data_IF_562843443714
#
_entry.id   IF_562843443714
#
_cell.length_a   1.000
_cell.length_b   1.000
_cell.length_c   1.000
_cell.angle_alpha   90.00
_cell.angle_beta   90.00
_cell.angle_gamma   90.00
#
_symmetry.space_group_name_H-M   'P 1'
#
loop_
_entity.id
_entity.type
_entity.pdbx_description
1 polymer ?
#
# COMPACT_ATOMS: atom_id res chain seq x y z
N UNK A 1 2.11 -45.79 53.14
CA UNK A 1 1.02 -45.41 51.85
C UNK A 1 1.18 -43.78 51.94
N UNK A 2 2.09 -43.00 52.76
CA UNK A 2 1.93 -41.27 52.54
C UNK A 2 3.01 -40.56 52.14
N UNK A 3 4.38 -41.85 51.51
CA UNK A 3 5.18 -41.51 50.76
C UNK A 3 4.51 -40.66 48.94
N UNK A 4 3.87 -41.66 48.81
CA UNK A 4 3.49 -41.61 47.70
C UNK A 4 2.18 -40.40 47.41
N UNK A 5 1.58 -39.90 48.40
CA UNK A 5 0.53 -38.71 48.70
C UNK A 5 1.09 -37.57 48.88
N UNK A 6 2.73 -37.33 49.74
CA UNK A 6 3.72 -36.28 50.00
C UNK A 6 4.44 -36.29 48.66
N UNK A 7 4.57 -37.18 47.22
CA UNK A 7 4.86 -36.54 45.79
C UNK A 7 3.62 -36.38 45.03
N UNK A 8 2.17 -36.63 45.37
CA UNK A 8 1.94 -36.12 44.48
C UNK A 8 1.04 -34.73 44.49
N UNK A 9 1.14 -34.21 46.14
CA UNK A 9 1.27 -33.13 46.51
C UNK A 9 2.25 -32.26 46.37
N UNK A 10 3.41 -32.53 46.27
CA UNK A 10 4.40 -31.70 45.89
C UNK A 10 4.59 -31.85 44.51
N UNK A 11 4.18 -32.50 43.77
CA UNK A 11 3.90 -32.11 42.51
C UNK A 11 2.62 -31.37 41.75
N UNK A 12 1.37 -31.71 42.53
CA UNK A 12 0.22 -30.96 42.15
C UNK A 12 0.78 -29.05 42.83
N UNK A 13 1.89 -28.89 43.81
CA UNK A 13 1.81 -27.69 44.21
C UNK A 13 2.95 -27.06 43.22
N UNK A 14 3.77 -27.81 42.60
CA UNK A 14 5.19 -27.33 41.85
C UNK A 14 4.03 -26.79 40.75
N UNK A 15 3.06 -27.99 39.85
CA UNK A 15 2.09 -27.63 38.57
C UNK A 15 1.79 -26.45 38.84
N UNK A 16 1.02 -26.13 40.19
CA UNK A 16 0.21 -24.81 40.00
C UNK A 16 1.47 -23.15 40.43
N UNK A 17 2.35 -23.38 41.06
CA UNK A 17 3.18 -22.36 40.84
C UNK A 17 3.67 -22.46 39.11
N UNK A 18 3.67 -23.30 38.57
CA UNK A 18 4.27 -23.35 37.37
C UNK A 18 3.32 -22.69 36.32
N UNK A 19 1.69 -22.85 36.66
CA UNK A 19 0.69 -22.16 35.98
C UNK A 19 0.82 -20.92 36.92
N UNK A 20 0.65 -20.46 37.38
CA UNK A 20 0.52 -19.25 37.98
C UNK A 20 1.24 -18.22 37.61
N UNK A 21 2.89 -19.01 37.36
CA UNK A 21 4.21 -18.37 36.84
C UNK A 21 3.82 -17.50 35.34
N UNK A 22 3.27 -18.50 35.26
CA UNK A 22 2.90 -18.22 33.25
C UNK A 22 1.79 -16.91 33.16
N UNK A 23 1.11 -17.23 34.01
CA UNK A 23 -0.18 -16.24 34.24
C UNK A 23 0.72 -14.56 34.31
N UNK A 24 1.71 -14.61 35.19
CA UNK A 24 2.30 -13.24 35.20
C UNK A 24 2.91 -12.87 34.23
N UNK A 25 3.28 -13.76 33.20
CA UNK A 25 3.69 -13.31 32.01
C UNK A 25 3.46 -12.53 30.83
N UNK A 26 1.86 -12.69 31.56
CA UNK A 26 1.16 -11.85 30.27
C UNK A 26 0.70 -10.59 30.34
N UNK A 27 0.78 -9.92 31.53
CA UNK A 27 0.27 -8.74 31.79
C UNK A 27 1.08 -7.44 32.11
N UNK A 28 2.50 -7.85 31.02
CA UNK A 28 2.96 -6.70 30.68
C UNK A 28 2.59 -6.12 29.07
N UNK A 29 1.84 -6.99 28.41
CA UNK A 29 1.57 -6.44 27.60
C UNK A 29 0.00 -5.15 27.51
N UNK A 30 1.10 -3.70 26.90
CA UNK A 30 0.15 -2.86 27.05
C UNK A 30 -1.04 -2.79 25.59
N UNK A 31 -2.01 -2.53 26.82
CA UNK A 31 -3.78 -2.45 26.25
C UNK A 31 -3.92 -1.40 25.18
N UNK A 32 -4.12 -1.63 24.22
CA UNK A 32 -4.80 -0.96 23.21
C UNK A 32 -6.07 -1.54 22.87
N UNK A 33 -6.53 -0.23 23.81
CA UNK A 33 -8.19 -0.53 23.47
C UNK A 33 -8.69 -0.77 22.07
N UNK A 34 -9.69 -1.67 22.31
CA UNK A 34 -10.41 -2.13 20.48
C UNK A 34 -11.78 -1.55 20.52
N UNK A 35 -11.59 -0.80 20.05
CA UNK A 35 -12.68 -0.27 19.60
C UNK A 35 -13.53 -1.25 17.99
N UNK A 36 -14.35 -1.67 18.31
CA UNK A 36 -14.83 -2.08 16.81
C UNK A 36 -15.23 -1.70 15.77
N UNK A 37 -14.90 -2.06 14.69
CA UNK A 37 -15.04 -1.22 13.57
C UNK A 37 -16.45 -1.77 12.89
N UNK A 38 -17.73 -1.39 13.60
CA UNK A 38 -18.97 -1.40 12.98
C UNK A 38 -19.03 -1.78 11.40
N UNK A 39 -19.28 -3.16 10.44
CA UNK A 39 -19.85 -3.22 9.99
C UNK A 39 -20.62 -2.14 8.47
N UNK A 40 -19.89 -2.29 7.41
CA UNK A 40 -19.95 -1.59 6.24
C UNK A 40 -20.41 -2.99 5.60
N UNK A 41 -22.03 -2.81 5.90
CA UNK A 41 -22.96 -3.27 5.36
C UNK A 41 -22.74 -3.64 3.64
N UNK A 42 -23.08 -4.88 3.30
CA UNK A 42 -23.14 -5.52 1.91
C UNK A 42 -24.52 -5.17 1.69
N UNK A 43 -25.20 -4.30 1.30
CA UNK A 43 -26.36 -4.09 1.15
C UNK A 43 -26.58 -3.54 -0.33
N UNK A 44 -26.15 -4.50 -1.63
CA UNK A 44 -27.03 -4.51 -3.08
C UNK A 44 -28.43 -4.10 -2.81
N UNK A 45 -28.85 -2.83 -2.66
CA UNK A 45 -30.50 -2.25 -2.86
C UNK A 45 -30.97 -2.34 -4.28
N UNK A 46 -31.65 -2.91 -4.71
CA UNK A 46 -32.74 -3.44 -6.04
C UNK A 46 -33.27 -2.69 -5.76
N UNK A 47 -34.54 -2.22 -7.18
CA UNK A 47 -35.02 -1.42 -7.05
C UNK A 47 -34.91 0.51 -7.41
N UNK A 48 -35.08 0.69 -8.74
CA UNK A 48 -36.56 1.12 -9.70
C UNK A 48 -35.54 0.96 -11.13
N UNK A 49 -35.66 0.78 -12.66
CA UNK A 49 -37.01 0.89 -13.58
C UNK A 49 -37.95 1.85 -13.57
N UNK A 50 -37.41 2.49 -14.65
CA UNK A 50 -38.36 3.67 -15.27
C UNK A 50 -38.30 3.45 -16.68
N UNK A 51 -38.60 2.75 -17.38
CA UNK A 51 -39.23 2.99 -18.62
C UNK A 51 -38.08 4.54 -19.83
N UNK A 52 -37.82 3.53 -21.18
CA UNK A 52 -37.85 4.08 -22.56
C UNK A 52 -37.89 3.08 -23.62
N UNK A 53 -39.35 3.25 -24.12
CA UNK A 53 -39.70 2.96 -25.35
C UNK A 53 -38.65 2.70 -26.42
N UNK A 54 -38.68 1.52 -27.43
CA UNK A 54 -39.97 1.17 -28.21
C UNK A 54 -39.27 1.96 -29.22
N UNK A 55 -38.90 0.64 -30.68
CA UNK A 55 -39.09 0.58 -31.73
C UNK A 55 -38.72 -0.57 -32.98
N UNK A 56 -39.65 -0.76 -33.38
CA UNK A 56 -39.40 -2.07 -34.55
C UNK A 56 -38.70 -1.70 -35.99
N UNK A 57 -37.64 -2.39 -36.21
CA UNK A 57 -37.43 -2.58 -37.84
C UNK A 57 -37.49 -4.07 -38.25
N UNK A 58 -39.22 -3.49 -38.76
CA UNK A 58 -39.55 -4.45 -40.32
C UNK A 58 -38.54 -3.84 -41.46
N UNK A 59 -37.71 -5.10 -41.68
CA UNK A 59 -36.72 -5.47 -42.92
C UNK A 59 -37.43 -6.28 -44.02
N UNK A 60 -38.53 -5.02 -44.77
CA UNK A 60 -38.62 -6.35 -45.94
C UNK A 60 -37.76 -6.54 -46.89
N UNK A 61 -38.07 -7.81 -47.73
CA UNK A 61 -37.10 -7.95 -48.62
C UNK A 61 -37.89 -8.98 -49.95
N UNK A 62 -38.06 -8.74 -50.80
CA UNK A 62 -38.73 -9.92 -52.00
C UNK A 62 -37.85 -10.71 -52.95
N UNK A 63 -37.36 -12.09 -52.53
CA UNK A 63 -37.17 -12.23 -53.76
C UNK A 63 -35.85 -12.86 -54.35
N UNK A 64 -35.22 -13.92 -54.96
CA UNK A 64 -34.82 -15.03 -54.53
C UNK A 64 -33.24 -15.62 -54.98
N UNK A 65 -33.13 -16.60 -54.03
CA UNK A 65 -32.17 -17.81 -54.27
C UNK A 65 -30.85 -17.86 -55.21
N UNK A 66 -30.04 -17.62 -54.62
CA UNK A 66 -28.95 -18.44 -54.91
C UNK A 66 -28.23 -19.34 -53.43
N UNK A 67 -28.43 -19.85 -53.84
CA UNK A 67 -27.11 -21.57 -53.75
C UNK A 67 -27.10 -21.28 -51.82
N UNK A 68 -27.93 -22.03 -51.23
CA UNK A 68 -27.74 -22.12 -49.73
C UNK A 68 -26.59 -23.52 -49.80
N UNK A 69 -25.11 -23.22 -49.22
CA UNK A 69 -24.14 -23.64 -48.44
C UNK A 69 -24.67 -24.04 -46.96
N UNK A 70 -25.94 -24.10 -46.58
CA UNK A 70 -26.73 -24.63 -45.14
C UNK A 70 -26.94 -25.59 -45.10
N UNK A 71 -26.32 -26.73 -44.22
CA UNK A 71 -25.91 -28.11 -44.27
C UNK A 71 -27.21 -28.20 -43.37
N UNK A 72 -28.51 -28.82 -44.29
CA UNK A 72 -29.98 -29.42 -43.45
C UNK A 72 -29.77 -30.14 -42.39
N UNK A 73 -28.31 -30.05 -41.08
CA UNK A 73 -28.73 -31.10 -40.34
C UNK A 73 -28.18 -30.22 -39.16
N UNK A 74 -28.84 -29.70 -38.32
CA UNK A 74 -29.22 -29.37 -37.29
C UNK A 74 -28.74 -29.97 -35.55
N UNK A 75 -27.26 -30.26 -36.00
CA UNK A 75 -26.13 -30.65 -34.88
C UNK A 75 -26.53 -29.84 -33.74
N UNK A 76 -27.17 -31.04 -32.78
CA UNK A 76 -27.16 -30.17 -31.69
C UNK A 76 -26.22 -30.68 -30.56
N UNK A 77 -25.22 -29.49 -30.37
CA UNK A 77 -23.90 -29.74 -29.50
C UNK A 77 -24.52 -29.57 -28.18
N UNK A 78 -24.54 -30.40 -27.29
CA UNK A 78 -24.47 -30.50 -25.99
C UNK A 78 -23.18 -29.81 -25.00
N UNK A 79 -23.34 -28.28 -24.77
CA UNK A 79 -22.18 -28.09 -23.93
C UNK A 79 -22.35 -28.06 -22.43
N UNK A 80 -21.95 -29.40 -21.89
CA UNK A 80 -22.38 -29.54 -20.43
C UNK A 80 -22.36 -28.65 -19.77
N UNK A 81 -23.16 -27.97 -18.98
CA UNK A 81 -23.32 -27.16 -17.57
C UNK A 81 -21.94 -26.89 -16.48
N UNK A 82 -21.00 -28.03 -17.11
CA UNK A 82 -19.19 -27.94 -16.67
C UNK A 82 -18.82 -26.82 -17.69
N UNK A 83 -18.61 -27.27 -18.86
CA UNK A 83 -18.05 -26.54 -20.15
C UNK A 83 -18.71 -24.96 -20.01
N UNK A 84 -19.78 -24.48 -19.73
CA UNK A 84 -20.02 -23.41 -19.18
C UNK A 84 -20.07 -22.78 -18.10
N UNK A 85 -19.40 -23.23 -17.00
CA UNK A 85 -19.08 -23.13 -16.05
C UNK A 85 -17.18 -23.22 -15.58
N UNK A 86 -16.93 -23.53 -16.90
CA UNK A 86 -15.22 -23.90 -17.00
C UNK A 86 -14.53 -22.05 -16.82
N UNK A 87 -15.21 -20.99 -17.17
CA UNK A 87 -15.16 -19.63 -17.09
C UNK A 87 -15.29 -19.03 -16.36
N UNK A 88 -15.63 -19.65 -15.08
CA UNK A 88 -15.99 -19.04 -13.34
C UNK A 88 -14.82 -19.77 -12.77
N UNK A 89 -14.12 -20.67 -12.70
CA UNK A 89 -12.39 -20.49 -11.92
C UNK A 89 -11.92 -19.97 -12.36
N UNK A 90 -11.33 -19.01 -11.98
CA UNK A 90 -9.99 -18.06 -11.91
C UNK A 90 -9.24 -18.91 -11.96
N UNK A 91 -8.26 -19.36 -13.04
CA UNK A 91 -7.21 -19.74 -13.51
C UNK A 91 -6.26 -19.01 -12.14
N UNK A 92 -5.35 -19.31 -10.92
CA UNK A 92 -4.45 -18.26 -10.92
C UNK A 92 -2.99 -18.39 -11.74
N UNK A 93 -2.99 -17.15 -12.17
CA UNK A 93 -2.08 -16.85 -13.25
C UNK A 93 -1.26 -16.82 -12.28
N UNK A 94 -0.09 -18.22 -12.29
CA UNK A 94 0.92 -18.01 -11.39
C UNK A 94 2.32 -17.96 -12.18
N UNK A 95 1.92 -16.69 -13.21
CA UNK A 95 2.91 -16.55 -14.16
C UNK A 95 2.54 -15.32 -15.23
N UNK A 96 1.58 -14.94 -15.15
CA UNK A 96 0.61 -13.77 -15.87
C UNK A 96 1.50 -12.59 -15.40
N UNK A 97 2.25 -11.66 -16.42
CA UNK A 97 2.43 -10.49 -16.19
C UNK A 97 1.04 -9.73 -16.58
N UNK A 98 0.40 -8.71 -15.44
CA UNK A 98 -1.34 -8.12 -15.72
C UNK A 98 -0.33 -6.79 -15.85
N UNK A 99 -1.23 -6.22 -17.37
CA UNK A 99 -1.34 -5.13 -17.75
C UNK A 99 -2.39 -3.80 -17.42
N UNK A 100 -1.94 -3.07 -16.27
CA UNK A 100 -2.85 -1.92 -16.05
C UNK A 100 -2.49 -0.77 -16.81
N UNK A 101 -3.80 0.12 -17.16
CA UNK A 101 -4.47 1.15 -17.63
C UNK A 101 -4.62 2.34 -16.79
N UNK A 102 -3.75 3.32 -16.63
CA UNK A 102 -4.61 4.60 -16.02
C UNK A 102 -4.79 5.45 -16.07
N UNK A 103 -6.31 5.95 -16.39
CA UNK A 103 -6.35 7.27 -17.41
C UNK A 103 -5.60 8.85 -16.35
N UNK A 104 -5.49 9.26 -16.91
CA UNK A 104 -4.44 10.83 -16.74
C UNK A 104 -4.60 11.89 -17.75
N UNK A 105 -5.04 13.24 -16.57
CA UNK A 105 -5.56 14.20 -17.42
C UNK A 105 -4.95 14.82 -19.15
N UNK A 106 -3.29 13.85 -19.07
CA UNK A 106 -2.37 13.78 -19.87
C UNK A 106 -2.14 12.76 -20.68
N UNK A 107 -3.23 11.40 -20.41
CA UNK A 107 -3.44 10.33 -21.51
C UNK A 107 -3.22 9.28 -20.83
N UNK A 108 -3.08 7.59 -21.14
CA UNK A 108 -2.84 6.60 -20.52
C UNK A 108 -1.97 5.82 -20.34
N UNK A 109 -1.18 6.06 -19.07
CA UNK A 109 -0.22 5.22 -18.72
C UNK A 109 -0.59 3.87 -18.65
N UNK A 110 0.07 3.17 -19.27
CA UNK A 110 0.35 1.91 -19.02
C UNK A 110 1.62 1.13 -17.84
N UNK A 111 0.85 0.26 -16.59
CA UNK A 111 2.01 -0.06 -16.05
C UNK A 111 1.90 -2.40 -15.79
N UNK A 112 2.97 -2.66 -15.61
CA UNK A 112 3.03 -4.01 -16.51
C UNK A 112 3.12 -4.98 -14.55
N UNK A 113 2.62 -5.80 -14.49
CA UNK A 113 3.07 -5.91 -12.77
C UNK A 113 2.67 -7.35 -12.98
N UNK A 114 4.05 -7.73 -12.45
CA UNK A 114 4.71 -9.10 -12.06
C UNK A 114 4.29 -10.08 -10.75
N UNK A 115 3.18 -10.79 -10.88
CA UNK A 115 2.74 -10.81 -8.98
C UNK A 115 3.58 -11.67 -8.44
N UNK A 116 4.30 -12.54 -9.07
CA UNK A 116 4.90 -13.97 -8.85
C UNK A 116 6.62 -13.31 -8.49
N UNK A 117 6.97 -12.50 -9.15
CA UNK A 117 8.83 -11.85 -9.20
C UNK A 117 8.24 -10.64 -8.22
N UNK A 118 6.83 -10.14 -7.57
CA UNK A 118 6.40 -9.37 -7.11
C UNK A 118 7.18 -7.92 -7.28
N UNK A 119 6.89 -8.08 -8.30
CA UNK A 119 7.39 -6.41 -9.42
C UNK A 119 6.34 -5.82 -10.02
N UNK A 120 6.55 -4.33 -10.00
CA UNK A 120 5.82 -3.68 -10.90
C UNK A 120 6.67 -2.56 -11.82
N UNK A 121 6.77 -2.43 -13.32
CA UNK A 121 6.74 -1.65 -14.26
C UNK A 121 7.40 0.04 -13.81
N UNK A 122 6.46 0.08 -12.51
CA UNK A 122 6.55 1.72 -12.21
C UNK A 122 7.63 1.94 -11.45
N UNK A 123 8.36 0.43 -10.58
CA UNK A 123 9.51 0.36 -10.16
C UNK A 123 9.40 0.71 -8.32
N UNK A 124 8.67 1.31 -7.96
CA UNK A 124 8.28 1.30 -6.72
C UNK A 124 8.09 0.26 -5.98
N UNK A 125 7.25 -0.92 -6.11
CA UNK A 125 7.75 -2.71 -5.49
C UNK A 125 8.91 -2.95 -5.50
N UNK A 126 9.93 -2.77 -6.92
CA UNK A 126 11.17 -3.44 -5.96
C UNK A 126 11.38 -2.86 -5.50
N UNK A 127 12.05 -1.23 -5.90
CA UNK A 127 12.65 -0.44 -4.69
C UNK A 127 12.42 -0.65 -3.49
N UNK A 128 10.94 -0.18 -2.85
CA UNK A 128 10.49 -0.27 -1.48
C UNK A 128 10.16 -1.63 -0.93
N UNK A 129 9.97 -2.79 -1.87
CA UNK A 129 9.36 -4.04 -1.49
C UNK A 129 7.70 -4.30 -0.69
N UNK A 130 7.43 -3.39 -0.77
CA UNK A 130 5.93 -2.48 -0.45
C UNK A 130 4.73 -2.81 -2.42
N UNK A 131 3.77 -3.70 -1.90
CA UNK A 131 3.09 -3.36 -3.23
C UNK A 131 2.98 -1.80 -3.23
N UNK A 132 2.74 -1.75 -4.58
CA UNK A 132 2.65 -0.10 -5.43
C UNK A 132 1.30 0.32 -5.77
N UNK A 133 0.42 1.38 -5.93
CA UNK A 133 -1.17 1.46 -5.97
C UNK A 133 -1.15 0.42 -7.45
N UNK A 134 -0.42 0.18 -8.23
CA UNK A 134 -0.81 -0.87 -9.43
C UNK A 134 -1.05 -1.95 -8.50
N UNK A 135 0.22 -2.83 -8.01
CA UNK A 135 0.47 -3.95 -7.20
C UNK A 135 -1.09 -4.75 -6.46
N UNK A 136 -1.53 -3.35 -5.64
CA UNK A 136 -2.60 -3.55 -4.87
C UNK A 136 -3.61 -4.06 -5.67
N UNK A 137 -3.70 -2.95 -7.00
CA UNK A 137 -4.84 -3.09 -7.54
C UNK A 137 -5.46 -4.59 -8.01
N UNK A 138 -3.94 -5.06 -8.55
CA UNK A 138 -4.17 -6.34 -9.49
C UNK A 138 -4.04 -7.61 -8.01
N UNK A 139 -3.56 -7.45 -6.96
CA UNK A 139 -3.91 -8.14 -6.07
C UNK A 139 -4.82 -8.60 -5.79
N UNK A 140 -6.10 -7.43 -4.86
CA UNK A 140 -7.61 -7.18 -5.13
C UNK A 140 -8.16 -7.83 -6.59
N UNK A 141 -7.87 -7.61 -7.53
CA UNK A 141 -8.32 -8.81 -8.55
C UNK A 141 -8.42 -10.04 -8.45
N UNK A 142 -6.87 -10.60 -8.19
CA UNK A 142 -6.84 -11.90 -7.80
C UNK A 142 -7.41 -12.60 -6.23
N UNK A 143 -7.65 -11.60 -5.81
CA UNK A 143 -8.33 -11.73 -4.35
C UNK A 143 -7.42 -12.17 -3.52
N UNK A 144 -5.69 -11.96 -3.79
CA UNK A 144 -4.46 -11.81 -3.16
C UNK A 144 -4.52 -10.79 -2.03
N UNK A 145 -3.72 -11.18 -1.05
CA UNK A 145 -3.62 -10.26 0.37
C UNK A 145 -2.10 -9.44 -0.22
N UNK A 146 -2.76 -8.43 0.10
CA UNK A 146 -1.39 -7.18 -0.76
C UNK A 146 -0.50 -7.58 0.49
N UNK A 147 -0.58 -7.67 1.53
CA UNK A 147 -0.31 -7.60 3.02
C UNK A 147 0.90 -9.00 3.11
N UNK A 148 0.61 -9.87 2.43
CA UNK A 148 1.50 -10.97 2.15
C UNK A 148 2.26 -10.96 1.28
N UNK A 149 2.25 -10.01 0.27
CA UNK A 149 3.08 -9.60 -0.82
C UNK A 149 4.06 -8.70 -0.50
N UNK A 150 4.06 -7.95 0.75
CA UNK A 150 5.04 -7.04 1.25
C UNK A 150 6.53 -8.13 1.48
N UNK A 151 7.82 -7.61 1.15
CA UNK A 151 9.09 -8.29 1.74
C UNK A 151 9.06 -8.66 3.32
N UNK A 152 9.88 -9.65 2.95
CA UNK A 152 9.95 -10.35 4.88
C UNK A 152 10.97 -9.21 5.50
N UNK A 153 11.55 -8.27 5.37
CA UNK A 153 12.22 -7.65 6.28
C UNK A 153 11.55 -6.44 6.88
N UNK A 154 10.42 -6.13 6.28
CA UNK A 154 9.59 -5.57 6.80
C UNK A 154 8.59 -6.02 8.06
N UNK A 155 8.79 -7.46 8.81
CA UNK A 155 8.27 -8.04 9.62
C UNK A 155 8.82 -7.66 10.98
N UNK A 156 7.39 -7.72 11.74
CA UNK A 156 8.15 -7.56 13.14
C UNK A 156 8.51 -8.66 13.74
N UNK A 157 8.88 -9.72 13.17
CA UNK A 157 9.93 -10.90 13.92
C UNK A 157 11.01 -10.91 13.64
N UNK A 158 11.11 -10.25 11.83
CA UNK A 158 12.79 -9.74 11.31
C UNK A 158 13.22 -8.34 12.12
N UNK A 159 12.31 -7.91 12.09
CA UNK A 159 13.08 -6.56 12.97
C UNK A 159 13.22 -7.37 14.79
N UNK A 160 12.89 -7.80 15.13
CA UNK A 160 13.04 -8.03 16.64
C UNK A 160 14.30 -9.30 16.82
N UNK A 161 14.60 -10.06 15.62
CA UNK A 161 15.61 -10.76 15.45
C UNK A 161 16.42 -9.89 14.83
N UNK A 162 16.99 -9.08 14.35
CA UNK A 162 17.55 -8.22 13.70
C UNK A 162 18.04 -7.34 15.19
N UNK A 163 17.86 -7.11 16.46
CA UNK A 163 17.93 -6.32 17.46
C UNK A 163 17.94 -7.08 18.71
N UNK A 164 17.60 -8.81 18.73
CA UNK A 164 17.64 -9.54 19.73
C UNK A 164 19.23 -9.80 20.30
N UNK A 165 20.28 -9.07 19.62
CA UNK A 165 21.59 -9.19 19.76
C UNK A 165 21.73 -7.81 20.80
N UNK A 166 22.67 -8.58 22.10
CA UNK A 166 23.22 -7.54 22.61
C UNK A 166 24.10 -6.35 22.10
N UNK A 167 23.59 -5.45 22.14
CA UNK A 167 25.13 -4.25 21.42
C UNK A 167 26.42 -4.38 22.60
N UNK A 168 27.63 -4.59 22.45
CA UNK A 168 28.87 -4.22 23.25
C UNK A 168 28.54 -2.77 23.20
N UNK A 169 29.18 -2.88 24.89
CA UNK A 169 29.11 -1.02 25.10
C UNK A 169 30.51 -0.74 24.74
N UNK A 170 30.66 0.23 23.49
CA UNK A 170 31.69 0.83 22.86
C UNK A 170 33.10 1.17 23.99
N UNK A 171 34.04 0.07 24.02
CA UNK A 171 35.30 0.78 24.90
C UNK A 171 36.00 1.99 24.83
N UNK A 172 36.79 2.00 26.07
CA UNK A 172 37.40 3.93 25.90
C UNK A 172 37.81 3.47 24.78
N UNK A 173 38.26 5.03 24.27
CA UNK A 173 39.20 5.26 23.01
C UNK A 173 40.50 5.04 22.98
N UNK A 174 40.76 4.68 24.36
CA UNK A 174 42.13 3.85 24.92
C UNK A 174 42.34 2.63 24.11
N UNK A 175 41.43 1.84 23.87
CA UNK A 175 41.28 0.10 23.51
C UNK A 175 41.44 0.43 21.79
N UNK A 176 41.03 1.48 21.39
CA UNK A 176 40.73 1.21 19.41
C UNK A 176 41.76 1.25 18.94
N UNK A 177 41.77 0.43 17.83
CA UNK A 177 42.98 0.62 16.62
C UNK A 177 42.99 2.13 16.01
N UNK A 178 44.48 1.93 15.66
CA UNK A 178 44.49 3.12 15.25
C UNK A 178 44.04 2.59 13.50
N UNK A 179 43.52 3.52 13.43
CA UNK A 179 42.58 3.43 11.84
C UNK A 179 43.95 3.63 10.69
N UNK A 180 43.56 2.39 9.95
CA UNK A 180 44.97 2.35 8.75
C UNK A 180 44.67 2.71 7.54
N UNK A 181 43.42 3.95 7.75
CA UNK A 181 42.83 4.67 6.98
C UNK A 181 42.88 6.00 7.52
N UNK A 182 43.18 7.24 6.52
CA UNK A 182 42.85 8.56 6.52
C UNK A 182 41.32 9.05 6.49
N UNK A 183 40.61 9.83 7.74
CA UNK A 183 39.70 10.42 7.27
C UNK A 183 39.47 11.58 6.54
N UNK A 184 39.20 11.34 4.79
CA UNK A 184 39.50 12.53 4.48
C UNK A 184 38.03 13.07 3.81
N UNK A 185 37.59 14.58 4.54
CA UNK A 185 37.05 14.94 4.38
C UNK A 185 36.43 15.30 2.67
N UNK A 186 34.98 14.80 1.72
CA UNK A 186 35.04 15.12 0.44
C UNK A 186 35.08 16.94 0.42
N UNK A 187 35.92 17.55 -0.35
CA UNK A 187 35.66 18.82 -0.43
C UNK A 187 34.38 19.22 -1.27
N UNK A 188 33.78 18.58 -1.88
CA UNK A 188 32.47 18.61 -2.48
C UNK A 188 31.48 18.85 -1.96
N UNK A 189 31.24 17.77 -0.53
CA UNK A 189 30.14 18.04 0.30
C UNK A 189 30.20 19.45 1.01
N UNK A 190 30.89 20.64 0.75
CA UNK A 190 30.52 21.59 1.69
C UNK A 190 30.74 22.68 0.85
N UNK A 191 30.97 22.43 -0.80
CA UNK A 191 31.30 23.93 -1.85
C UNK A 191 30.50 24.21 -2.18
N UNK A 192 28.88 23.46 -2.24
CA UNK A 192 27.70 24.50 -3.00
C UNK A 192 27.01 25.20 -2.17
N UNK A 193 27.45 26.35 -0.97
CA UNK A 193 26.63 27.31 -0.82
C UNK A 193 26.69 28.30 -2.30
N UNK A 194 25.59 28.13 -3.46
CA UNK A 194 25.62 29.07 -4.33
C UNK A 194 25.57 30.40 -3.44
N UNK A 195 26.11 31.69 -4.04
CA UNK A 195 26.33 32.93 -3.09
C UNK A 195 24.51 33.43 -3.85
N UNK A 196 24.06 33.40 -2.10
CA UNK A 196 22.59 33.62 -2.29
C UNK A 196 21.60 32.81 -1.19
N UNK A 197 20.63 33.48 -0.57
CA UNK A 197 19.73 32.60 0.42
C UNK A 197 19.40 31.22 -0.67
N UNK A 198 19.73 30.04 -0.16
CA UNK A 198 18.93 29.12 -0.31
C UNK A 198 17.40 29.37 -0.34
N UNK A 199 16.57 28.67 -1.84
CA UNK A 199 15.42 28.96 -1.67
C UNK A 199 14.94 27.42 -1.17
N UNK A 200 14.01 28.20 0.38
CA UNK A 200 13.26 26.64 0.90
C UNK A 200 12.78 26.32 -0.12
N UNK A 201 13.11 24.64 0.02
CA UNK A 201 11.83 23.54 -0.62
C UNK A 201 10.83 23.59 0.66
N UNK A 202 10.82 24.54 1.83
CA UNK A 202 9.55 24.30 2.43
C UNK A 202 7.89 24.72 1.90
N UNK A 203 6.98 24.35 1.47
CA UNK A 203 6.19 24.86 1.23
C UNK A 203 5.57 25.53 1.92
N UNK A 204 5.23 27.18 1.81
CA UNK A 204 4.33 28.10 2.40
C UNK A 204 2.87 27.28 2.96
N UNK A 205 2.72 27.78 4.49
CA UNK A 205 1.67 27.41 4.63
C UNK A 205 1.03 28.91 5.45
N UNK A 206 -0.22 28.71 5.69
CA UNK A 206 -1.23 30.32 5.57
C UNK A 206 -0.95 31.77 6.83
N UNK A 207 0.26 30.94 7.71
CA UNK A 207 0.66 31.99 8.52
C UNK A 207 2.08 32.08 8.06
N UNK A 208 2.37 31.66 6.66
CA UNK A 208 3.82 32.33 6.15
C UNK A 208 2.97 33.75 4.99
N UNK A 209 1.49 33.26 4.32
CA UNK A 209 0.84 34.06 3.62
C UNK A 209 0.40 35.60 4.63
N UNK A 210 0.05 35.45 5.90
CA UNK A 210 0.07 36.21 6.79
C UNK A 210 1.51 37.05 7.00
N UNK A 211 2.07 36.95 7.37
CA UNK A 211 3.33 37.19 7.14
C UNK A 211 3.90 38.46 6.21
N UNK A 212 3.80 37.50 4.93
CA UNK A 212 3.82 38.27 3.73
C UNK A 212 2.82 39.11 3.45
N UNK A 213 1.65 39.22 3.45
CA UNK A 213 0.65 40.07 2.93
C UNK A 213 0.81 41.92 4.37
N UNK A 214 1.18 41.08 5.71
CA UNK A 214 1.19 42.43 6.68
C UNK A 214 2.84 42.78 6.10
N UNK A 215 3.40 42.47 5.34
CA UNK A 215 4.78 43.23 5.32
C UNK A 215 4.28 43.98 3.89
N UNK A 216 3.39 43.20 2.67
CA UNK A 216 2.92 44.38 1.64
C UNK A 216 2.43 45.68 2.16
N UNK A 217 1.52 45.09 3.01
CA UNK A 217 0.79 46.43 3.23
C UNK A 217 1.12 47.54 4.04
N UNK A 218 2.54 47.09 4.88
CA UNK A 218 3.29 48.11 5.57
C UNK A 218 4.11 48.99 4.34
N UNK A 219 4.81 48.42 3.19
CA UNK A 219 5.71 48.75 2.63
C UNK A 219 4.79 49.87 1.39
N UNK A 220 3.36 49.52 1.47
CA UNK A 220 2.62 50.44 0.72
C UNK A 220 2.00 51.32 1.15
N UNK A 221 1.91 51.38 2.81
CA UNK A 221 1.47 52.42 3.62
C UNK A 221 2.56 53.60 3.67
N UNK A 222 4.33 53.08 3.86
CA UNK A 222 5.83 53.77 3.79
C UNK A 222 5.45 54.78 2.51
N UNK A 223 5.10 54.10 1.49
CA UNK A 223 5.00 54.40 0.00
C UNK A 223 3.90 55.60 0.09
N UNK A 224 2.67 55.53 0.36
CA UNK A 224 1.67 56.50 0.13
C UNK A 224 2.12 57.92 1.37
N UNK A 225 2.46 57.45 2.53
CA UNK A 225 3.00 58.86 3.18
C UNK A 225 4.03 59.60 2.35
N UNK A 226 5.20 58.99 2.01
CA UNK A 226 5.98 59.57 1.03
C UNK A 226 5.72 60.59 -0.13
N UNK A 227 4.27 59.67 -0.29
CA UNK A 227 4.08 60.39 -1.50
C UNK A 227 2.84 62.33 -1.08
N UNK A 228 2.59 61.82 -0.15
CA UNK A 228 2.10 62.60 0.35
C UNK A 228 2.81 64.36 1.36
N UNK A 229 3.70 63.56 1.84
CA UNK A 229 4.91 64.93 1.36
C UNK A 229 5.78 65.55 0.31
N UNK A 230 5.30 64.73 -0.62
CA UNK A 230 5.86 65.71 -1.48
C UNK A 230 5.14 66.01 -2.59
N UNK A 231 3.84 66.23 -1.63
CA UNK A 231 3.18 67.30 -2.84
C UNK A 231 2.06 68.62 -1.98
N UNK A 232 3.12 68.76 -0.97
CA UNK A 232 2.57 69.69 -0.14
C UNK A 232 3.79 71.40 -0.45
#
# INVERSE_FOLDING_TARGET
MDSAKYLLFSLTLLFTVLVAAAQLADESTFQISADAPEQWGTGISFYNEELGEGMEEEAVDGAPNRRSLFWKRAIHYYISYGALSANRVPCPPRSASVVIRRQNRHGMNTHVVKIANRECSCGKWNQFGIPCSHAQKVCGAYNISAASMVKDYYDLMAYNNTYSKHFEPVQSEDYWDDPNFQLVQDPTIRTVRRPGRNQTTRIHNEMDWRQTRARQEAQQQQGDSSIQENVS
#
